data_IF_117902842867
#
_entry.id   IF_117902842867
#
_cell.length_a   1.000
_cell.length_b   1.000
_cell.length_c   1.000
_cell.angle_alpha   90.00
_cell.angle_beta   90.00
_cell.angle_gamma   90.00
#
_symmetry.space_group_name_H-M   'P 1'
#
loop_
_entity.id
_entity.type
_entity.pdbx_description
1 polymer ?
#
# COMPACT_ATOMS: atom_id res chain seq x y z
N UNK A 1 0.14 -6.46 4.12
CA UNK A 1 -0.13 -7.13 4.81
C UNK A 1 -1.31 -6.24 5.15
N UNK A 2 -2.22 -5.17 4.67
CA UNK A 2 -3.33 -4.57 4.54
C UNK A 2 -4.01 -4.61 3.20
N UNK A 3 -4.09 -5.17 2.10
CA UNK A 3 -5.16 -4.97 1.30
C UNK A 3 -6.86 -4.96 2.23
N UNK A 4 -6.97 -3.80 2.22
CA UNK A 4 -8.81 -3.70 3.23
C UNK A 4 -9.41 -2.16 3.07
N UNK A 5 -8.79 -1.69 1.48
CA UNK A 5 -9.69 -0.68 0.77
C UNK A 5 -9.26 -0.91 -0.67
N UNK A 6 -10.15 -2.76 -0.97
CA UNK A 6 -10.64 -2.29 -1.87
C UNK A 6 -12.63 -1.51 -2.03
N UNK A 7 -12.78 -0.53 -1.96
CA UNK A 7 -13.93 0.31 -2.17
C UNK A 7 -14.93 -0.02 -2.95
N UNK A 8 -15.75 -1.11 -2.43
CA UNK A 8 -17.22 -1.09 -2.94
C UNK A 8 -17.92 -0.23 -3.12
N UNK A 9 -17.64 1.16 -4.15
CA UNK A 9 -18.77 1.92 -4.74
C UNK A 9 -19.43 2.52 -3.86
N UNK A 10 -18.58 3.65 -2.93
CA UNK A 10 -19.39 5.34 -2.57
C UNK A 10 -19.40 5.74 -4.35
N UNK A 11 -21.10 5.66 -5.11
CA UNK A 11 -21.17 6.37 -5.96
C UNK A 11 -21.14 7.96 -5.64
N UNK A 12 -19.87 8.65 -5.96
CA UNK A 12 -20.17 9.59 -6.63
C UNK A 12 -20.57 10.28 -7.58
N UNK A 13 -21.22 11.63 -8.33
CA UNK A 13 -21.13 12.07 -9.35
C UNK A 13 -20.06 12.62 -9.93
N UNK A 14 -20.46 12.13 -11.49
CA UNK A 14 -19.44 12.41 -11.96
C UNK A 14 -19.30 13.94 -12.16
N UNK A 15 -18.36 15.38 -11.78
CA UNK A 15 -17.66 16.39 -12.29
C UNK A 15 -16.43 16.81 -12.83
N UNK A 16 -16.50 17.32 -13.86
CA UNK A 16 -15.67 17.60 -14.45
C UNK A 16 -13.79 17.52 -14.79
N UNK A 17 -13.79 17.35 -16.18
CA UNK A 17 -12.83 17.04 -16.76
C UNK A 17 -12.04 18.39 -16.59
N UNK A 18 -10.42 18.72 -16.15
CA UNK A 18 -9.79 19.45 -16.05
C UNK A 18 -8.56 18.88 -16.69
N UNK A 19 -8.04 18.94 -18.14
CA UNK A 19 -6.83 18.57 -18.67
C UNK A 19 -6.00 19.34 -18.08
N UNK A 20 -4.93 19.13 -17.62
CA UNK A 20 -4.07 19.67 -17.13
C UNK A 20 -2.72 18.55 -17.20
N UNK A 21 -2.20 18.50 -18.54
CA UNK A 21 -1.28 17.93 -19.11
C UNK A 21 0.27 18.36 -18.28
N UNK A 22 0.49 18.19 -16.88
CA UNK A 22 2.10 18.15 -16.08
C UNK A 22 2.79 17.08 -16.67
N UNK A 23 3.80 17.62 -17.72
CA UNK A 23 4.74 16.63 -17.76
C UNK A 23 5.71 16.59 -16.53
N UNK A 24 5.41 15.55 -15.80
CA UNK A 24 6.51 15.11 -14.82
C UNK A 24 7.52 14.51 -15.23
N UNK A 25 8.91 15.00 -15.17
CA UNK A 25 10.09 14.35 -16.11
C UNK A 25 10.63 13.28 -14.62
N UNK A 26 9.81 12.11 -15.05
CA UNK A 26 10.24 10.58 -14.57
C UNK A 26 11.65 10.95 -14.77
N UNK A 27 12.59 11.26 -13.78
CA UNK A 27 14.00 11.60 -13.50
C UNK A 27 14.48 10.50 -12.70
N UNK A 28 14.30 9.21 -13.46
CA UNK A 28 14.71 7.97 -13.05
C UNK A 28 16.41 7.91 -11.97
N UNK A 29 17.16 9.17 -12.66
CA UNK A 29 18.13 9.63 -11.93
C UNK A 29 18.27 10.13 -10.79
N UNK A 30 17.03 10.83 -10.20
CA UNK A 30 16.44 11.22 -8.82
C UNK A 30 16.61 9.86 -7.53
N UNK A 31 15.45 8.69 -8.16
CA UNK A 31 15.17 7.36 -7.53
C UNK A 31 16.72 7.44 -7.11
N UNK A 32 17.75 6.82 -8.12
CA UNK A 32 18.65 6.07 -7.82
C UNK A 32 19.91 6.67 -7.35
N UNK A 33 19.95 8.03 -6.51
CA UNK A 33 20.80 9.14 -5.48
C UNK A 33 20.63 8.51 -4.57
N UNK A 34 19.61 7.45 -3.88
CA UNK A 34 19.13 7.33 -2.12
C UNK A 34 19.88 6.15 -1.77
N UNK A 35 20.09 5.85 -2.74
CA UNK A 35 20.80 3.73 -2.20
C UNK A 35 22.35 3.83 -1.76
N UNK A 36 22.66 4.51 -0.82
CA UNK A 36 23.87 4.23 -0.67
C UNK A 36 23.60 4.05 1.11
N UNK A 37 22.97 3.13 1.80
CA UNK A 37 23.29 2.72 2.90
C UNK A 37 23.26 1.01 3.10
N UNK A 38 24.07 -0.16 3.54
CA UNK A 38 23.99 -1.01 3.25
C UNK A 38 22.90 -1.58 4.17
N UNK A 39 22.29 -2.44 3.49
CA UNK A 39 20.90 -2.99 3.80
C UNK A 39 19.24 -2.41 3.28
N UNK A 40 19.20 -1.21 2.37
CA UNK A 40 17.97 -0.77 1.97
C UNK A 40 17.32 -1.44 0.78
N UNK A 41 16.10 -1.89 0.67
CA UNK A 41 15.53 -2.20 -0.44
C UNK A 41 15.49 -1.60 -1.50
N UNK A 42 15.67 -2.28 -2.62
CA UNK A 42 15.51 -2.03 -4.23
C UNK A 42 13.79 -1.34 -4.00
N UNK A 43 13.19 -0.59 -5.28
CA UNK A 43 12.39 -0.42 -5.13
C UNK A 43 11.71 -0.29 -6.81
N UNK A 44 10.61 -0.38 -7.17
CA UNK A 44 10.34 0.42 -8.22
C UNK A 44 8.55 0.08 -8.88
N UNK A 45 8.08 0.76 -9.61
CA UNK A 45 6.86 0.32 -9.95
C UNK A 45 6.28 -1.09 -10.27
N UNK A 46 5.39 -1.73 -9.87
CA UNK A 46 4.85 -2.76 -9.64
C UNK A 46 4.27 -3.14 -11.56
N UNK A 47 4.87 -4.30 -11.69
CA UNK A 47 5.03 -4.76 -13.35
C UNK A 47 3.93 -6.20 -13.39
N UNK A 48 3.11 -5.75 -14.51
CA UNK A 48 2.49 -6.87 -14.83
C UNK A 48 2.78 -8.13 -14.54
N UNK A 49 3.70 -8.71 -14.85
CA UNK A 49 4.68 -10.22 -14.18
C UNK A 49 4.43 -10.34 -12.73
N UNK A 50 4.94 -9.05 -11.92
CA UNK A 50 4.94 -8.97 -10.03
C UNK A 50 3.23 -9.04 -10.29
N UNK A 51 2.14 -8.64 -10.62
CA UNK A 51 0.99 -8.32 -10.09
C UNK A 51 0.57 -9.62 -10.49
N UNK A 52 0.73 -10.55 -11.06
CA UNK A 52 0.50 -11.90 -11.29
C UNK A 52 1.06 -12.81 -10.09
N UNK A 53 2.22 -12.40 -9.86
CA UNK A 53 3.17 -13.76 -9.02
C UNK A 53 2.98 -12.79 -7.65
N UNK A 54 2.35 -11.59 -7.04
CA UNK A 54 2.03 -11.25 -5.67
C UNK A 54 0.24 -11.61 -5.25
N UNK A 55 -0.27 -11.75 -6.16
CA UNK A 55 -1.74 -12.12 -6.26
C UNK A 55 -1.91 -13.56 -5.74
N UNK A 56 -1.04 -14.75 -6.36
CA UNK A 56 -0.62 -15.72 -6.00
C UNK A 56 0.27 -16.36 -4.25
N UNK A 57 0.28 -14.92 -3.66
CA UNK A 57 0.60 -15.43 -2.38
C UNK A 57 -0.85 -15.81 -1.61
N UNK A 58 0.07 -16.42 -0.50
CA UNK A 58 -1.32 -17.42 0.23
C UNK A 58 -0.80 -17.10 2.13
N UNK A 59 -1.01 -16.32 2.81
CA UNK A 59 -1.40 -16.16 3.61
C UNK A 59 -1.74 -17.39 4.98
N UNK A 60 -1.34 -18.25 5.44
CA UNK A 60 -1.91 -19.06 6.42
C UNK A 60 -2.83 -18.52 7.65
N UNK A 61 -3.18 -19.96 8.31
CA UNK A 61 -3.93 -19.50 9.21
C UNK A 61 -5.32 -18.03 9.65
N UNK A 62 -5.13 -17.07 10.24
CA UNK A 62 -6.38 -16.11 10.67
C UNK A 62 -5.62 -14.90 9.25
N UNK A 63 -4.42 -15.20 8.87
CA UNK A 63 -4.01 -14.20 7.93
C UNK A 63 -4.46 -14.25 6.59
N UNK A 64 -5.60 -15.87 6.19
CA UNK A 64 -5.89 -15.57 4.74
C UNK A 64 -6.91 -14.62 4.46
N UNK A 65 -7.74 -14.06 5.57
CA UNK A 65 -8.42 -13.02 4.99
C UNK A 65 -7.24 -11.96 4.52
N UNK A 66 -6.38 -11.40 4.01
CA UNK A 66 -5.39 -10.88 3.29
C UNK A 66 -4.85 -11.86 1.78
N UNK A 67 -5.76 -12.44 1.83
CA UNK A 67 -5.08 -13.60 0.28
C UNK A 67 -6.01 -12.96 -1.12
N UNK A 68 -5.14 -12.39 -1.82
CA UNK A 68 -5.69 -11.57 -3.12
C UNK A 68 -6.64 -12.37 -4.33
N UNK A 69 -7.69 -11.63 -4.52
CA UNK A 69 -8.38 -12.50 -5.65
C UNK A 69 -6.81 -12.72 -6.93
N UNK A 70 -7.45 -13.56 -8.02
CA UNK A 70 -5.93 -13.65 -8.94
C UNK A 70 -6.04 -12.42 -9.62
N UNK A 71 -5.17 -11.86 -9.93
CA UNK A 71 -4.87 -10.85 -11.20
C UNK A 71 -6.13 -10.80 -12.20
N UNK A 72 -6.20 -11.59 -13.03
CA UNK A 72 -6.91 -11.54 -14.05
C UNK A 72 -8.75 -11.47 -13.84
N UNK A 73 -8.63 -11.94 -12.16
CA UNK A 73 -10.01 -11.45 -11.50
C UNK A 73 -10.39 -10.06 -11.52
N UNK A 74 -9.15 -9.26 -11.10
CA UNK A 74 -8.75 -7.92 -10.51
C UNK A 74 -9.11 -7.13 -12.57
N UNK A 75 -8.41 -7.24 -13.00
CA UNK A 75 -8.66 -6.82 -14.59
C UNK A 75 -9.69 -6.78 -15.40
N UNK A 76 -10.61 -8.07 -14.63
CA UNK A 76 -11.87 -8.16 -15.68
C UNK A 76 -12.93 -7.07 -14.76
N UNK A 77 -12.73 -6.62 -13.84
CA UNK A 77 -13.75 -6.18 -12.80
C UNK A 77 -12.62 -4.64 -12.52
N UNK A 78 -11.66 -4.02 -12.73
CA UNK A 78 -11.12 -2.78 -12.90
C UNK A 78 -10.68 -2.42 -11.43
N UNK A 79 -10.76 -3.10 -10.74
CA UNK A 79 -10.41 -3.24 -9.20
C UNK A 79 -8.81 -3.55 -8.60
N UNK A 80 -8.41 -3.23 -7.60
CA UNK A 80 -6.82 -3.49 -6.74
C UNK A 80 -5.72 -2.93 -7.63
N UNK A 81 -4.95 -4.21 -8.00
CA UNK A 81 -4.12 -4.28 -9.03
C UNK A 81 -4.27 -3.32 -10.64
N UNK A 82 -5.39 -3.95 -10.97
CA UNK A 82 -5.61 -3.35 -12.01
C UNK A 82 -6.56 -1.84 -11.90
N UNK A 83 -6.84 -0.76 -11.44
CA UNK A 83 -7.07 0.11 -10.79
C UNK A 83 -5.63 0.77 -11.14
N UNK A 84 -6.28 2.01 -12.32
CA UNK A 84 -4.96 2.94 -12.63
C UNK A 84 -4.87 4.25 -11.63
N UNK A 85 -5.69 4.41 -10.45
CA UNK A 85 -5.48 5.60 -9.67
C UNK A 85 -4.81 4.77 -8.62
N UNK A 86 -4.24 3.60 -8.66
CA UNK A 86 -3.61 3.17 -7.73
C UNK A 86 -1.96 3.11 -8.32
N UNK A 87 -0.85 3.35 -7.28
CA UNK A 87 0.03 3.73 -7.37
C UNK A 87 0.74 2.23 -6.53
N UNK A 88 1.45 1.49 -7.48
CA UNK A 88 2.11 -0.32 -6.39
C UNK A 88 3.15 0.16 -6.90
N UNK A 89 4.07 0.04 -6.02
CA UNK A 89 5.19 -0.37 -5.99
C UNK A 89 6.12 -1.83 -5.63
N UNK A 90 6.64 -2.51 -6.18
CA UNK A 90 7.72 -4.17 -5.68
C UNK A 90 8.48 -3.75 -5.19
N UNK A 91 9.33 -4.04 -4.17
CA UNK A 91 10.49 -4.02 -3.20
C UNK A 91 11.16 -5.61 -3.30
N UNK A 92 12.62 -5.11 -3.01
CA UNK A 92 13.19 -6.34 -3.46
C UNK A 92 14.69 -6.24 -2.34
N UNK A 93 14.88 -7.37 -1.88
CA UNK A 93 16.09 -7.72 -0.94
C UNK A 93 16.87 -8.56 -2.15
N UNK A 94 17.85 -7.75 -2.57
CA UNK A 94 19.04 -8.31 -4.09
C UNK A 94 17.71 -8.71 -4.98
N UNK A 95 17.40 -10.06 -5.68
CA UNK A 95 16.53 -10.45 -6.01
C UNK A 95 15.36 -10.87 -5.57
N UNK A 96 14.99 -11.01 -4.46
CA UNK A 96 13.95 -11.50 -3.77
C UNK A 96 12.55 -10.06 -3.51
N UNK A 97 11.56 -10.69 -4.30
CA UNK A 97 10.15 -10.04 -3.87
C UNK A 97 10.19 -9.94 -2.63
N UNK A 98 10.28 -8.91 -1.73
CA UNK A 98 9.92 -9.56 -0.44
C UNK A 98 8.43 -8.97 -0.28
N UNK A 99 8.01 -7.78 -1.35
CA UNK A 99 6.49 -7.43 -0.53
C UNK A 99 6.55 -6.25 -1.59
N UNK A 100 5.24 -5.55 -1.29
CA UNK A 100 4.85 -4.27 -2.51
C UNK A 100 3.86 -3.18 -1.54
N UNK A 101 3.72 -2.31 -1.95
CA UNK A 101 3.08 -1.09 -1.25
C UNK A 101 1.97 -0.24 -2.23
N UNK A 102 1.29 0.05 -1.64
CA UNK A 102 0.00 0.57 -2.26
C UNK A 102 -0.21 2.06 -2.02
N UNK A 103 -0.30 3.46 -2.86
CA UNK A 103 -0.88 4.60 -2.26
C UNK A 103 -1.87 4.90 -3.78
N UNK A 104 -3.12 5.71 -3.00
CA UNK A 104 -4.02 5.69 -3.24
C UNK A 104 -4.62 7.03 -3.11
N UNK A 105 -4.52 8.31 -4.03
CA UNK A 105 -4.96 9.55 -3.64
C UNK A 105 -6.80 9.82 -3.45
N UNK A 106 -6.83 10.31 -2.06
CA UNK A 106 -8.03 10.24 -1.68
C UNK A 106 -8.25 11.97 -2.08
N UNK A 107 -9.43 12.77 -1.47
CA UNK A 107 -9.70 14.35 -1.67
C UNK A 107 -8.60 14.59 -0.47
N UNK A 108 -8.54 14.35 0.45
CA UNK A 108 -8.25 15.24 2.00
C UNK A 108 -6.96 14.14 2.35
N UNK A 109 -6.39 13.06 2.19
CA UNK A 109 -5.48 11.98 2.55
C UNK A 109 -5.30 11.16 1.60
N UNK A 110 -4.35 10.03 1.84
CA UNK A 110 -3.53 9.02 0.77
C UNK A 110 -3.81 8.08 1.99
N UNK A 111 -4.36 7.04 0.89
CA UNK A 111 -4.84 5.91 1.30
C UNK A 111 -2.98 5.35 0.82
N UNK A 112 -2.53 4.60 2.06
CA UNK A 112 -2.10 3.39 2.45
C UNK A 112 -2.21 2.02 2.54
N UNK A 113 -1.88 1.06 1.42
CA UNK A 113 -1.39 -0.60 1.33
C UNK A 113 -0.57 -1.07 1.52
N UNK A 114 0.21 -1.94 2.25
CA UNK A 114 1.18 -2.92 2.77
C UNK A 114 0.81 -4.27 2.18
N UNK A 115 1.71 -5.28 1.56
CA UNK A 115 1.73 -6.56 1.60
C UNK A 115 3.77 -7.29 1.69
N UNK A 116 3.84 -7.79 2.48
CA UNK A 116 4.88 -8.55 2.92
C UNK A 116 4.72 -10.10 2.37
N UNK A 117 5.86 -10.56 1.25
CA UNK A 117 5.71 -11.87 0.91
C UNK A 117 5.40 -12.68 2.50
N UNK A 118 4.39 -13.53 2.77
CA UNK A 118 4.63 -14.83 3.41
C UNK A 118 5.86 -15.21 4.07
N UNK A 119 6.42 -15.39 2.72
CA UNK A 119 7.92 -16.44 3.51
C UNK A 119 8.70 -15.23 4.00
N UNK A 120 8.30 -13.75 4.05
CA UNK A 120 9.38 -12.96 4.11
C UNK A 120 9.16 -12.31 5.49
N UNK A 121 8.03 -12.72 5.77
CA UNK A 121 7.37 -12.16 7.39
C UNK A 121 8.56 -12.33 8.93
N UNK A 122 8.38 -11.04 9.26
CA UNK A 122 8.85 -11.09 10.35
C UNK A 122 10.67 -10.74 10.52
N UNK A 123 10.81 -10.15 9.51
CA UNK A 123 12.49 -10.07 8.53
C UNK A 123 12.57 -8.67 8.95
N UNK A 124 11.64 -7.55 9.46
CA UNK A 124 11.77 -6.23 9.25
C UNK A 124 11.42 -4.97 8.24
N UNK A 125 10.78 -5.84 6.94
CA UNK A 125 10.75 -5.38 5.80
C UNK A 125 9.78 -4.70 5.85
N UNK A 126 8.82 -5.28 6.31
CA UNK A 126 7.27 -4.17 6.60
C UNK A 126 7.72 -2.54 6.98
N UNK A 127 7.94 -2.41 8.26
CA UNK A 127 8.87 -1.32 8.71
C UNK A 127 9.34 -0.22 7.72
N UNK A 128 10.60 -1.28 6.93
CA UNK A 128 11.00 -0.57 5.87
C UNK A 128 10.65 0.09 4.92
N UNK A 129 10.13 -0.64 4.27
CA UNK A 129 8.90 -0.79 3.14
C UNK A 129 7.59 0.54 3.67
N UNK A 130 7.39 0.49 4.59
CA UNK A 130 6.15 1.84 5.38
C UNK A 130 7.13 2.83 5.42
N UNK A 131 8.24 3.10 6.00
CA UNK A 131 9.00 4.44 5.68
C UNK A 131 9.68 5.20 4.09
N UNK A 132 9.93 3.91 3.46
CA UNK A 132 9.81 4.41 2.17
C UNK A 132 8.70 4.66 1.82
N UNK A 133 7.25 3.80 2.02
CA UNK A 133 6.09 4.79 1.38
C UNK A 133 5.49 6.15 1.51
N UNK A 134 6.42 6.30 2.99
CA UNK A 134 5.84 7.97 3.41
C UNK A 134 6.94 8.83 2.66
N UNK A 135 8.18 8.39 2.25
CA UNK A 135 8.89 9.29 1.29
C UNK A 135 8.44 9.28 -0.07
N UNK A 136 7.95 8.57 -0.51
CA UNK A 136 7.01 8.24 -2.15
C UNK A 136 6.14 8.95 -2.22
N UNK A 137 5.12 8.62 -0.67
CA UNK A 137 4.10 9.41 -0.82
C UNK A 137 4.26 11.24 -0.61
N UNK A 138 5.21 11.55 -0.17
CA UNK A 138 5.57 12.97 -0.34
C UNK A 138 5.97 13.89 -1.19
N UNK A 139 6.96 13.00 -1.52
CA UNK A 139 7.12 13.06 -3.39
C UNK A 139 5.59 13.11 -4.11
N UNK A 140 5.27 12.42 -4.45
CA UNK A 140 4.10 12.08 -5.21
C UNK A 140 2.88 13.11 -5.31
N UNK A 141 2.38 13.37 -3.57
CA UNK A 141 1.58 14.12 -3.25
C UNK A 141 1.18 15.16 -2.15
N UNK A 142 3.01 15.50 -2.18
CA UNK A 142 2.75 16.47 -1.23
C UNK A 142 2.88 16.15 0.58
N UNK A 143 2.53 17.20 1.43
CA UNK A 143 1.96 16.68 2.84
C UNK A 143 0.69 16.72 3.03
N UNK A 144 -0.11 15.52 1.85
CA UNK A 144 -1.24 14.84 2.65
C UNK A 144 -1.15 13.75 3.53
N UNK A 145 -1.59 13.90 4.35
CA UNK A 145 -1.86 12.84 5.68
C UNK A 145 -2.01 11.19 4.70
N UNK A 146 -0.96 10.51 5.35
CA UNK A 146 -0.60 9.33 5.28
C UNK A 146 -1.77 8.54 5.70
N UNK A 147 -2.64 7.93 5.94
CA UNK A 147 -3.49 6.59 6.29
C UNK A 147 -3.28 5.22 6.12
N UNK A 148 -3.50 4.55 7.06
CA UNK A 148 -4.00 3.20 6.78
C UNK A 148 -5.06 2.53 7.72
N UNK A 149 -5.80 1.71 7.51
CA UNK A 149 -6.46 0.50 8.04
C UNK A 149 -6.13 -0.74 8.41
N UNK A 150 -6.15 -1.27 9.75
CA UNK A 150 -5.36 -2.53 10.58
C UNK A 150 -6.43 -3.26 11.09
N UNK A 151 -6.85 -4.29 10.99
CA UNK A 151 -7.38 -5.23 12.00
C UNK A 151 -7.04 -5.15 13.28
N UNK A 152 -7.80 -5.12 14.58
CA UNK A 152 -7.32 -4.86 15.75
C UNK A 152 -6.67 -5.96 16.00
N UNK A 153 -6.89 -6.83 16.06
CA UNK A 153 -6.34 -8.24 16.10
C UNK A 153 -5.04 -8.31 15.88
N UNK A 154 -4.23 -7.80 14.61
CA UNK A 154 -3.50 -8.00 13.81
C UNK A 154 -2.29 -7.35 14.52
N UNK A 155 -1.76 -7.28 15.68
CA UNK A 155 -0.70 -6.35 16.92
C UNK A 155 0.23 -6.51 15.82
N UNK A 156 0.75 -7.37 15.04
CA UNK A 156 2.04 -7.37 14.54
C UNK A 156 2.51 -5.93 13.69
N UNK A 157 1.17 -6.17 12.87
CA UNK A 157 0.86 -5.03 11.76
C UNK A 157 0.96 -3.28 12.77
N UNK A 158 0.17 -3.36 13.34
CA UNK A 158 0.11 -2.76 14.32
C UNK A 158 1.37 -1.80 14.96
N UNK A 159 2.21 -2.86 16.00
CA UNK A 159 3.29 -2.48 16.09
C UNK A 159 4.38 -1.99 15.21
N UNK A 160 4.32 -2.63 13.85
CA UNK A 160 5.35 -2.35 13.02
C UNK A 160 4.82 -0.85 12.13
N UNK A 161 3.21 -0.25 12.19
CA UNK A 161 3.27 1.13 11.89
C UNK A 161 3.53 2.55 12.53
N UNK A 162 2.99 1.50 13.97
CA UNK A 162 3.96 2.58 15.04
C UNK A 162 5.48 2.69 15.22
N UNK A 163 5.79 1.51 14.95
CA UNK A 163 7.46 1.94 14.80
C UNK A 163 7.78 2.80 13.70
N UNK A 164 7.07 3.08 12.52
CA UNK A 164 7.36 3.78 11.16
C UNK A 164 6.98 5.40 11.87
N UNK A 165 5.95 5.45 12.60
CA UNK A 165 5.44 6.36 13.13
C UNK A 165 4.51 7.18 13.26
N UNK A 166 3.43 5.96 12.43
CA UNK A 166 1.98 6.22 12.93
C UNK A 166 1.46 5.71 13.66
N UNK A 167 0.14 7.00 13.81
CA UNK A 167 -0.55 6.85 15.23
C UNK A 167 -2.06 6.66 14.76
N UNK A 168 -2.29 6.02 15.98
CA UNK A 168 -4.08 5.62 15.74
C UNK A 168 -4.62 6.49 16.42
N UNK A 169 -5.40 6.88 15.80
CA UNK A 169 -7.13 8.52 15.50
C UNK A 169 -8.44 7.33 15.83
N UNK A 170 -8.52 8.22 17.07
CA UNK A 170 -9.73 7.71 17.05
C UNK A 170 -10.38 6.52 17.45
N UNK A 171 -11.47 5.97 18.01
CA UNK A 171 -11.98 4.48 18.43
C UNK A 171 -11.58 3.76 17.34
N UNK A 172 -11.70 2.42 17.29
CA UNK A 172 -11.90 0.83 16.27
C UNK A 172 -12.99 0.92 15.94
N UNK A 173 -13.52 1.15 14.68
CA UNK A 173 -13.99 0.95 13.91
C UNK A 173 -14.70 -0.58 13.10
N UNK A 174 -15.90 -0.67 13.20
CA UNK A 174 -16.79 -1.75 12.60
C UNK A 174 -16.93 -1.77 10.99
N UNK A 175 -16.30 -2.54 10.14
CA UNK A 175 -16.71 -2.31 8.78
C UNK A 175 -16.37 -3.30 8.30
N UNK A 176 -17.09 -3.70 7.09
CA UNK A 176 -17.75 -4.83 6.00
C UNK A 176 -16.21 -4.36 4.73
N UNK A 177 -15.22 -5.10 4.45
CA UNK A 177 -14.35 -5.23 3.73
C UNK A 177 -14.40 -6.17 3.07
N UNK A 178 -14.10 -6.19 1.38
CA UNK A 178 -13.88 -7.30 0.82
C UNK A 178 -13.26 -8.31 1.17
N UNK A 179 -12.34 -8.56 2.38
CA UNK A 179 -12.07 -9.87 3.21
C UNK A 179 -13.08 -10.24 4.43
N UNK A 180 -14.46 -9.61 4.79
CA UNK A 180 -15.13 -9.64 5.55
C UNK A 180 -15.07 -8.67 6.54
N UNK A 181 -16.38 -8.79 7.46
CA UNK A 181 -16.27 -8.04 8.73
C UNK A 181 -15.20 -8.14 9.06
N UNK A 182 -14.81 -7.02 9.66
CA UNK A 182 -13.53 -6.74 11.26
C UNK A 182 -13.96 -5.68 11.98
N UNK A 183 -12.95 -5.11 12.74
CA UNK A 183 -12.76 -4.16 13.64
C UNK A 183 -11.41 -3.36 13.39
N UNK A 184 -10.94 -2.40 13.15
CA UNK A 184 -10.14 -1.88 12.59
C UNK A 184 -10.00 -0.30 13.52
N UNK A 185 -8.57 -0.03 13.88
CA UNK A 185 -7.73 0.54 13.76
C UNK A 185 -7.44 1.75 12.23
N UNK A 186 -8.27 2.97 12.54
CA UNK A 186 -7.49 3.98 11.35
C UNK A 186 -6.34 4.75 11.90
N UNK A 187 -5.67 4.29 11.44
CA UNK A 187 -3.89 4.99 11.56
C UNK A 187 -3.52 5.55 10.65
N UNK A 188 -2.90 6.94 11.42
CA UNK A 188 -2.25 8.28 10.34
C UNK A 188 -1.02 8.65 10.54
N UNK A 189 -0.50 9.32 9.72
CA UNK A 189 0.81 9.88 9.30
C UNK A 189 0.83 11.43 8.50
N UNK A 190 1.05 12.32 9.79
CA UNK A 190 1.02 13.61 9.61
C UNK A 190 2.25 13.67 8.67
N UNK A 191 1.99 14.57 7.24
CA UNK A 191 3.07 15.05 6.50
C UNK A 191 4.13 16.08 6.74
N UNK A 192 5.41 16.35 7.40
CA UNK A 192 5.74 17.63 7.74
C UNK A 192 6.65 17.69 6.35
#
# INVERSE_FOLDING_TARGET
MVYEHFAVGRRYPNHCAFDVACHVDDSEETIKKMSVEKNMLTYHKTTEKEKCFITEWKYPGEYAVYNSVPYEEQKKRGFGFANPANHFYSFYDETALVGFINLYEEETEIFFGIGVNPDCCSEGYGQQMTKTACEISKVLFGTKTLYLEVRTWNKRAVSCYQKAGFVIKGEPIRQTTSAGEGVFYHMVQEME
#
